data_IF_891780368667
#
_entry.id   IF_891780368667
#
_cell.length_a   1.000
_cell.length_b   1.000
_cell.length_c   1.000
_cell.angle_alpha   90.00
_cell.angle_beta   90.00
_cell.angle_gamma   90.00
#
_symmetry.space_group_name_H-M   'P 1'
#
loop_
_entity.id
_entity.type
_entity.pdbx_description
1 polymer ?
#
# COMPACT_ATOMS: atom_id res chain seq x y z
N UNK A 1 -6.10 10.57 -6.23
CA UNK A 1 -5.56 11.41 -7.22
C UNK A 1 -4.81 10.37 -7.58
N UNK A 2 -4.60 10.16 -9.17
CA UNK A 2 -3.33 9.28 -9.77
C UNK A 2 -2.26 10.08 -10.39
N UNK A 3 -1.08 9.56 -9.12
CA UNK A 3 0.12 10.38 -9.91
C UNK A 3 1.23 9.15 -10.10
N UNK A 4 1.75 9.88 -10.87
CA UNK A 4 2.95 9.24 -11.73
C UNK A 4 4.24 8.62 -10.73
N UNK A 5 4.11 7.80 -10.16
CA UNK A 5 5.62 6.96 -9.28
C UNK A 5 7.01 7.65 -10.57
N UNK A 6 8.29 7.76 -9.88
CA UNK A 6 9.54 7.37 -10.34
C UNK A 6 9.71 6.55 -11.42
N UNK A 7 9.26 5.47 -11.70
CA UNK A 7 8.77 4.48 -12.23
C UNK A 7 8.59 4.82 -13.49
N UNK A 8 7.13 5.89 -13.33
CA UNK A 8 6.19 5.93 -14.43
C UNK A 8 5.05 5.09 -14.36
N UNK A 9 5.43 4.24 -13.34
CA UNK A 9 4.02 3.62 -12.94
C UNK A 9 3.30 4.60 -12.00
N UNK A 10 1.56 3.86 -12.36
CA UNK A 10 0.52 4.86 -11.46
C UNK A 10 0.29 4.03 -9.93
N UNK A 11 0.58 5.26 -9.03
CA UNK A 11 0.63 5.63 -8.15
C UNK A 11 -0.79 6.25 -7.36
N UNK A 12 -1.88 5.13 -6.23
CA UNK A 12 -2.86 6.30 -5.97
C UNK A 12 -2.08 7.28 -4.89
N UNK A 13 -2.22 8.80 -4.72
CA UNK A 13 -1.67 9.35 -4.45
C UNK A 13 -2.74 10.53 -3.55
N UNK A 14 -2.88 10.76 -2.27
CA UNK A 14 -3.68 12.23 -1.77
C UNK A 14 -3.08 13.28 -1.66
N UNK A 15 -3.48 14.64 -1.90
CA UNK A 15 -2.50 15.91 -2.21
C UNK A 15 -2.49 16.55 -0.27
N UNK A 16 -1.72 16.71 -0.42
CA UNK A 16 -1.66 17.16 1.21
C UNK A 16 -2.01 18.65 1.25
N UNK A 17 -2.19 19.63 2.19
CA UNK A 17 -2.99 20.93 2.40
C UNK A 17 -1.89 21.87 1.80
N UNK A 18 -0.41 21.56 1.88
CA UNK A 18 0.68 22.03 1.69
C UNK A 18 0.84 21.34 -0.01
N UNK A 19 0.53 21.04 -1.06
CA UNK A 19 0.61 20.48 -1.98
C UNK A 19 1.94 19.76 -2.14
N UNK A 20 1.74 19.03 -1.31
CA UNK A 20 2.75 17.66 -1.05
C UNK A 20 2.07 16.29 -1.49
N UNK A 21 2.58 15.91 -2.61
CA UNK A 21 1.52 14.05 -2.57
C UNK A 21 2.64 12.96 -1.80
N UNK A 22 1.79 12.32 -0.90
CA UNK A 22 1.76 11.06 -0.45
C UNK A 22 0.60 9.68 -0.96
N UNK A 23 1.78 8.74 -0.78
CA UNK A 23 1.03 7.77 -1.33
C UNK A 23 -0.23 6.85 -0.34
N UNK A 24 -1.46 6.74 -1.07
CA UNK A 24 -2.42 6.63 -0.26
C UNK A 24 -2.77 5.87 1.15
N UNK A 25 -1.69 4.34 0.50
CA UNK A 25 -1.41 3.60 1.43
C UNK A 25 -0.75 4.35 2.70
N UNK A 26 -0.26 5.29 2.67
CA UNK A 26 1.06 5.42 3.53
C UNK A 26 0.15 6.62 4.22
N UNK A 27 -1.09 7.20 3.86
CA UNK A 27 -1.89 8.24 4.68
C UNK A 27 -2.87 7.44 5.22
N UNK A 28 -3.86 6.28 4.57
CA UNK A 28 -4.64 5.60 4.82
C UNK A 28 -4.30 4.61 6.58
N UNK A 29 -2.35 4.26 6.18
CA UNK A 29 -2.02 3.71 7.29
C UNK A 29 -1.77 4.56 8.38
N UNK A 30 -1.03 6.23 8.30
CA UNK A 30 -1.06 7.05 9.21
C UNK A 30 -2.20 7.37 10.01
N UNK A 31 -3.91 7.60 9.69
CA UNK A 31 -4.95 7.53 10.12
C UNK A 31 -5.37 6.91 10.39
N UNK A 32 -5.17 5.30 10.16
CA UNK A 32 -5.64 3.98 10.91
C UNK A 32 -4.70 4.00 11.94
N UNK A 33 -3.43 4.38 12.02
CA UNK A 33 -2.59 4.99 13.30
C UNK A 33 -3.19 5.34 14.17
N UNK A 34 -4.04 7.13 13.96
CA UNK A 34 -4.08 7.88 14.79
C UNK A 34 -5.39 7.17 15.37
N UNK A 35 -6.02 6.96 14.33
CA UNK A 35 -7.42 6.31 15.25
C UNK A 35 -7.44 5.19 16.19
N UNK A 36 -6.32 4.29 15.87
CA UNK A 36 -5.71 3.40 17.09
C UNK A 36 -5.14 3.79 18.53
N UNK A 37 -4.69 4.69 18.06
CA UNK A 37 -4.17 6.01 19.28
C UNK A 37 -5.10 7.00 19.85
N UNK A 38 -5.79 7.44 20.06
CA UNK A 38 -6.84 8.21 19.68
C UNK A 38 -7.89 6.90 20.95
N UNK A 39 -8.12 5.43 20.27
CA UNK A 39 -8.94 4.63 21.02
C UNK A 39 -8.64 3.88 22.04
N UNK A 40 -7.02 3.55 22.12
CA UNK A 40 -6.33 3.79 23.21
C UNK A 40 -6.18 4.59 23.88
N UNK A 41 -6.03 5.89 23.81
CA UNK A 41 -6.29 6.66 24.78
C UNK A 41 -7.98 6.77 25.39
N UNK A 42 -8.72 6.98 24.55
CA UNK A 42 -9.71 6.87 25.57
C UNK A 42 -9.78 5.49 26.75
N UNK A 43 -9.51 4.40 25.96
CA UNK A 43 -9.77 2.98 27.10
C UNK A 43 -8.75 3.21 28.06
N UNK A 44 -7.47 4.20 27.87
CA UNK A 44 -6.97 4.32 29.16
C UNK A 44 -7.55 5.25 30.03
N UNK A 45 -7.91 6.56 29.48
CA UNK A 45 -9.14 7.01 30.69
C UNK A 45 -10.12 6.69 31.12
N UNK A 46 -10.83 5.50 30.40
CA UNK A 46 -11.72 4.85 31.02
C UNK A 46 -11.58 4.34 31.99
N UNK A 47 -10.47 3.34 31.88
CA UNK A 47 -9.83 2.17 33.04
C UNK A 47 -9.53 3.52 34.23
N UNK A 48 -8.78 4.95 33.76
CA UNK A 48 -8.52 5.41 34.93
C UNK A 48 -9.39 6.14 35.93
N UNK A 49 -10.85 5.90 35.15
CA UNK A 49 -11.97 6.50 35.76
C UNK A 49 -12.78 5.36 36.65
N UNK A 50 -12.30 4.04 36.11
CA UNK A 50 -12.76 3.19 36.47
C UNK A 50 -11.69 2.79 38.62
N UNK A 51 -10.80 3.54 38.17
CA UNK A 51 -9.74 3.45 39.49
C UNK A 51 -10.02 4.41 40.50
N UNK A 52 -10.28 5.69 40.23
CA UNK A 52 -10.00 7.07 41.01
C UNK A 52 -11.29 6.88 41.84
N UNK A 53 -12.11 6.20 42.26
CA UNK A 53 -13.47 6.08 42.83
C UNK A 53 -13.85 6.00 44.39
N UNK A 54 -12.68 5.66 45.34
CA UNK A 54 -12.98 5.09 46.47
C UNK A 54 -12.57 6.07 47.46
N UNK A 55 -11.78 6.94 47.09
CA UNK A 55 -10.96 7.95 48.27
C UNK A 55 -10.47 7.14 49.85
N UNK A 56 -10.49 5.90 49.71
CA UNK A 56 -9.88 4.86 50.56
C UNK A 56 -8.55 4.94 50.67
N UNK A 57 -7.67 4.91 51.75
CA UNK A 57 -6.26 4.46 51.80
C UNK A 57 -6.09 3.34 51.71
N UNK A 58 -7.13 2.24 52.32
CA UNK A 58 -6.62 0.95 52.43
C UNK A 58 -6.91 0.37 50.79
N UNK A 59 -7.48 0.77 49.74
CA UNK A 59 -7.67 0.00 48.79
C UNK A 59 -6.72 1.09 47.19
N UNK A 60 -6.20 1.80 47.59
CA UNK A 60 -5.16 2.95 47.31
C UNK A 60 -3.70 2.05 46.67
N UNK A 61 -3.36 0.66 47.64
CA UNK A 61 -2.50 -0.25 46.83
C UNK A 61 -2.89 -1.34 45.82
N UNK A 62 -4.33 -1.73 45.84
CA UNK A 62 -4.69 -2.30 44.76
C UNK A 62 -5.25 -1.74 43.56
N UNK A 63 -5.43 -0.27 43.85
CA UNK A 63 -6.27 0.01 42.30
C UNK A 63 -4.48 0.98 41.77
N UNK A 64 -3.25 1.03 42.43
CA UNK A 64 -2.12 0.97 42.04
C UNK A 64 -1.78 0.11 41.08
N UNK A 65 -2.01 -0.64 41.94
CA UNK A 65 -1.80 -2.05 41.23
C UNK A 65 -3.33 -2.76 39.85
N UNK A 66 -4.09 -2.32 40.00
CA UNK A 66 -4.31 -2.01 38.88
C UNK A 66 -4.47 -1.14 37.13
N UNK A 67 -3.99 -0.09 37.88
CA UNK A 67 -3.20 0.99 37.49
C UNK A 67 -2.24 0.39 36.29
N UNK A 68 -1.10 -0.39 37.05
CA UNK A 68 -0.15 -0.62 36.47
C UNK A 68 -0.78 -1.32 35.51
N UNK A 69 -0.93 -2.80 35.54
CA UNK A 69 -1.68 -3.47 35.12
C UNK A 69 -2.10 -3.12 33.35
N UNK A 70 -2.92 -2.37 34.03
CA UNK A 70 -4.11 -2.03 32.84
C UNK A 70 -2.72 -0.84 31.58
N UNK A 71 -2.16 0.07 32.16
CA UNK A 71 -1.00 0.97 31.40
C UNK A 71 -0.16 0.25 30.62
N UNK A 72 0.15 -1.22 30.86
CA UNK A 72 1.14 -2.14 30.44
C UNK A 72 0.23 -2.99 28.96
N UNK A 73 -0.94 -3.46 29.80
CA UNK A 73 -1.93 -4.39 28.53
C UNK A 73 -2.34 -3.41 27.25
N UNK A 74 -2.67 -1.80 28.16
CA UNK A 74 -2.50 -0.96 26.84
C UNK A 74 -1.69 -0.32 25.92
N UNK A 75 -0.33 -0.53 26.71
CA UNK A 75 0.75 -0.25 25.99
C UNK A 75 1.17 -0.97 24.77
N UNK A 76 1.04 -2.45 25.40
CA UNK A 76 1.71 -3.88 24.66
C UNK A 76 0.69 -4.19 23.39
N UNK A 77 -0.88 -3.89 23.85
CA UNK A 77 -1.82 -3.63 22.61
C UNK A 77 -1.73 -2.73 21.81
N UNK A 78 -1.32 -1.61 22.05
CA UNK A 78 -1.44 -0.69 21.37
C UNK A 78 0.03 -0.90 20.47
N UNK A 79 1.13 -1.53 20.65
CA UNK A 79 2.64 -1.36 20.03
C UNK A 79 2.10 -2.35 19.04
N UNK A 80 1.57 -3.55 19.48
CA UNK A 80 1.28 -4.52 18.76
C UNK A 80 0.32 -4.52 17.35
N UNK A 81 -0.51 -3.32 17.84
CA UNK A 81 -1.71 -2.82 16.88
C UNK A 81 -1.08 -2.19 15.70
N UNK A 82 0.21 -0.93 16.48
CA UNK A 82 0.75 0.03 15.33
C UNK A 82 2.15 -0.80 14.39
N UNK A 83 2.40 -1.86 15.40
CA UNK A 83 2.97 -2.64 14.05
C UNK A 83 2.35 -3.51 13.26
N UNK A 84 1.18 -4.09 13.55
CA UNK A 84 0.29 -4.49 12.63
C UNK A 84 -0.52 -3.87 11.27
N UNK A 85 -0.09 -2.70 11.86
CA UNK A 85 -0.74 -1.35 10.88
C UNK A 85 0.38 -1.42 9.85
N UNK A 86 1.78 -0.88 10.10
CA UNK A 86 2.81 -0.83 9.53
C UNK A 86 2.65 -2.19 8.55
N UNK A 87 2.87 -3.18 9.22
CA UNK A 87 2.87 -4.04 8.17
C UNK A 87 1.91 -4.91 7.02
N UNK A 88 0.56 -4.52 7.61
CA UNK A 88 -0.25 -4.38 6.42
C UNK A 88 -0.32 -3.19 5.22
N UNK A 89 0.21 -1.82 5.73
CA UNK A 89 0.60 -0.89 5.26
C UNK A 89 1.88 -1.02 4.27
N UNK A 90 3.06 -1.78 4.20
CA UNK A 90 3.88 -2.25 3.60
C UNK A 90 3.28 -2.99 2.77
N UNK A 91 2.81 -4.28 3.24
CA UNK A 91 2.27 -5.55 2.07
C UNK A 91 1.63 -4.71 1.40
N UNK A 92 0.22 -3.97 1.57
CA UNK A 92 -0.63 -3.59 0.59
C UNK A 92 -0.07 -2.65 -0.56
N UNK A 93 0.94 -1.67 -0.19
CA UNK A 93 1.92 -1.02 -1.39
C UNK A 93 2.47 -2.02 -2.07
N UNK A 94 3.49 -3.08 -1.75
CA UNK A 94 4.29 -4.13 -2.42
C UNK A 94 3.34 -5.01 -2.93
N UNK A 95 1.94 -5.35 -2.35
CA UNK A 95 1.04 -6.00 -3.82
C UNK A 95 0.19 -5.16 -4.50
N UNK A 96 0.23 -3.97 -4.56
CA UNK A 96 -0.93 -2.89 -5.32
C UNK A 96 -0.42 -3.46 -6.52
N UNK A 97 0.81 -3.43 -7.37
CA UNK A 97 1.01 -3.74 -8.93
C UNK A 97 0.71 -5.36 -9.34
N UNK A 98 0.61 -6.15 -8.19
CA UNK A 98 0.53 -7.40 -8.51
C UNK A 98 -0.94 -8.48 -8.28
N UNK A 99 -1.72 -7.71 -7.24
CA UNK A 99 -2.52 -8.48 -6.48
C UNK A 99 -4.11 -7.61 -7.28
N UNK A 100 -4.74 -9.17 -7.73
CA UNK A 100 -6.38 -8.25 -7.62
C UNK A 100 -6.85 -7.65 -6.83
N UNK A 101 -6.99 -7.98 -5.18
CA UNK A 101 -6.79 -7.23 -3.71
C UNK A 101 -5.70 -7.83 -3.07
N UNK A 102 -5.00 -6.81 -3.04
CA UNK A 102 -3.68 -7.11 -1.59
C UNK A 102 -4.66 -7.63 -0.51
N UNK A 103 -6.19 -7.42 0.17
CA UNK A 103 -6.39 -7.54 1.56
C UNK A 103 -6.66 -8.91 1.55
N UNK A 104 -6.79 -9.76 -0.10
CA UNK A 104 -7.40 -11.02 0.42
C UNK A 104 -5.84 -12.06 0.35
N UNK A 105 -4.66 -12.10 -0.52
CA UNK A 105 -3.64 -12.14 -0.05
C UNK A 105 -3.03 -12.17 1.31
N UNK A 106 -3.03 -10.83 2.07
CA UNK A 106 -2.87 -10.40 2.90
C UNK A 106 -3.35 -11.32 4.33
N UNK A 107 -4.64 -11.30 4.10
CA UNK A 107 -5.22 -12.50 4.64
C UNK A 107 -4.66 -13.78 4.96
N UNK A 108 -3.96 -14.46 4.23
CA UNK A 108 -3.47 -15.51 3.98
C UNK A 108 -1.98 -15.68 4.44
N UNK A 109 -1.18 -14.54 5.53
CA UNK A 109 0.03 -14.25 5.22
C UNK A 109 -0.20 -14.60 7.20
N UNK A 110 1.12 -15.23 7.67
CA UNK A 110 1.78 -14.95 9.00
C UNK A 110 2.13 -13.65 9.09
N UNK A 111 1.18 -12.63 9.57
CA UNK A 111 2.09 -11.31 9.85
C UNK A 111 3.29 -11.34 10.76
N UNK A 112 2.97 -12.35 11.65
CA UNK A 112 4.40 -12.50 12.78
C UNK A 112 5.70 -13.03 12.31
N UNK A 113 5.85 -13.25 11.01
CA UNK A 113 7.22 -13.81 10.09
C UNK A 113 7.35 -12.46 8.88
N UNK A 114 6.71 -11.31 9.10
CA UNK A 114 6.41 -10.53 8.51
C UNK A 114 7.03 -9.42 9.12
N UNK A 115 8.40 -8.62 8.39
CA UNK A 115 9.06 -7.00 9.08
C UNK A 115 9.26 -6.19 8.36
N UNK A 116 9.35 -4.74 8.69
CA UNK A 116 9.25 -3.51 8.07
C UNK A 116 10.32 -3.16 9.14
N UNK A 117 10.97 -1.97 8.03
CA UNK A 117 12.26 -1.04 8.53
C UNK A 117 11.36 -0.02 9.51
N UNK A 118 12.11 0.71 9.65
CA UNK A 118 12.22 1.87 11.02
C UNK A 118 11.37 3.14 10.07
N UNK A 119 11.21 2.79 8.17
CA UNK A 119 10.55 3.82 7.82
C UNK A 119 8.94 3.20 7.05
N UNK A 120 8.45 1.73 7.67
CA UNK A 120 7.77 1.32 7.64
C UNK A 120 7.49 0.90 6.10
N UNK A 121 9.02 -0.10 5.47
CA UNK A 121 8.77 -0.30 4.20
C UNK A 121 9.08 -1.90 4.83
N UNK A 122 8.57 -2.63 3.58
CA UNK A 122 9.00 -4.29 3.86
C UNK A 122 10.41 -4.67 3.78
N UNK A 123 10.98 -5.37 4.80
CA UNK A 123 12.12 -5.91 5.25
C UNK A 123 12.22 -7.34 4.58
N UNK A 124 11.35 -8.00 4.63
CA UNK A 124 10.70 -9.62 4.35
C UNK A 124 10.96 -9.76 2.88
N UNK A 125 11.37 -10.47 2.04
CA UNK A 125 10.85 -10.87 0.94
C UNK A 125 9.94 -11.43 0.41
N UNK A 126 9.32 -10.39 -0.62
CA UNK A 126 8.07 -10.92 -0.57
C UNK A 126 7.51 -11.59 -1.81
N UNK A 127 7.98 -12.01 -2.67
CA UNK A 127 8.10 -13.06 -3.66
C UNK A 127 8.52 -14.64 -2.86
N UNK A 128 9.17 -14.47 -2.01
CA UNK A 128 9.52 -16.06 -1.26
C UNK A 128 8.00 -16.08 -0.40
N UNK A 129 7.02 -14.91 0.59
CA UNK A 129 6.03 -14.99 1.10
C UNK A 129 4.77 -15.38 0.21
N UNK A 130 4.83 -14.93 -1.40
CA UNK A 130 3.47 -15.27 -1.87
C UNK A 130 3.75 -16.17 -3.17
N UNK A 131 4.72 -16.97 -2.65
CA UNK A 131 5.16 -18.07 -3.80
C UNK A 131 3.95 -19.32 -3.42
N UNK A 132 4.18 -19.85 -2.49
CA UNK A 132 3.15 -20.76 -1.91
C UNK A 132 1.74 -20.25 -2.76
N UNK A 133 0.83 -19.42 -2.43
CA UNK A 133 -0.27 -18.45 -2.85
C UNK A 133 -0.45 -18.18 -4.22
N UNK A 134 0.58 -17.82 -4.74
CA UNK A 134 1.08 -17.89 -6.25
C UNK A 134 0.44 -19.44 -6.93
N UNK A 135 1.35 -20.38 -6.69
CA UNK A 135 0.97 -21.63 -6.89
C UNK A 135 -0.59 -22.32 -6.44
N UNK A 136 -0.92 -21.81 -5.35
CA UNK A 136 -2.28 -22.58 -4.73
C UNK A 136 -3.25 -22.09 -5.42
N UNK A 137 -3.21 -20.38 -5.41
CA UNK A 137 -4.49 -19.38 -6.08
C UNK A 137 -4.06 -18.49 -6.80
N UNK A 138 -3.37 -18.62 -7.94
CA UNK A 138 -3.20 -17.66 -9.05
C UNK A 138 -3.98 -16.63 -9.31
N UNK A 139 -4.78 -17.40 -9.41
CA UNK A 139 -6.33 -15.94 -9.68
C UNK A 139 -6.31 -14.60 -8.41
N UNK A 140 -5.78 -14.48 -7.60
CA UNK A 140 -5.49 -13.61 -6.63
C UNK A 140 -4.58 -12.72 -7.12
N UNK A 141 -3.77 -13.11 -7.96
CA UNK A 141 -2.86 -12.12 -8.95
C UNK A 141 -3.07 -11.62 -10.19
N UNK A 142 -2.64 -10.36 -10.55
CA UNK A 142 -2.77 -9.48 -12.01
C UNK A 142 -1.75 -10.64 -12.95
N UNK A 143 -2.58 -10.97 -13.67
CA UNK A 143 -1.35 -11.41 -14.49
C UNK A 143 -0.48 -10.45 -15.29
N UNK A 144 0.92 -10.36 -15.11
CA UNK A 144 2.24 -9.90 -15.73
C UNK A 144 1.77 -9.47 -16.87
N UNK A 145 1.37 -8.19 -17.31
CA UNK A 145 1.68 -8.10 -18.98
C UNK A 145 3.07 -8.39 -19.06
N UNK A 146 3.30 -9.54 -20.20
CA UNK A 146 4.23 -9.67 -20.63
C UNK A 146 3.89 -8.48 -21.91
N UNK A 147 4.98 -7.63 -21.71
CA UNK A 147 4.95 -6.43 -22.47
C UNK A 147 5.35 -7.26 -23.91
N UNK A 148 4.23 -7.69 -24.78
CA UNK A 148 4.40 -7.96 -25.81
C UNK A 148 5.33 -7.39 -26.70
N UNK A 149 6.39 -7.14 -27.32
CA UNK A 149 7.21 -5.96 -28.11
C UNK A 149 6.42 -6.79 -29.65
N UNK A 150 5.07 -6.09 -29.76
CA UNK A 150 4.91 -6.15 -31.47
C UNK A 150 5.20 -4.95 -32.05
N UNK A 151 6.58 -5.80 -32.48
CA UNK A 151 7.12 -5.00 -33.84
C UNK A 151 6.27 -4.62 -34.51
N UNK A 152 5.74 -3.88 -34.80
CA UNK A 152 4.36 -2.93 -35.49
C UNK A 152 5.36 -3.48 -37.22
N UNK A 153 4.90 -3.98 -38.21
CA UNK A 153 5.00 -4.32 -39.53
C UNK A 153 5.60 -2.96 -40.29
N UNK A 154 6.82 -2.73 -40.28
CA UNK A 154 7.55 -1.56 -41.29
C UNK A 154 6.25 -1.41 -42.74
N UNK A 155 5.79 -0.54 -42.73
CA UNK A 155 5.29 -0.18 -44.31
C UNK A 155 6.69 -0.68 -45.05
N UNK A 156 5.98 -0.95 -46.31
CA UNK A 156 6.93 -1.07 -47.95
C UNK A 156 7.23 0.12 -48.11
N UNK A 157 8.40 0.22 -48.24
CA UNK A 157 8.84 1.54 -48.78
C UNK A 157 7.87 2.40 -49.79
N UNK A 158 7.32 3.49 -50.32
CA UNK A 158 6.65 4.18 -51.13
C UNK A 158 7.14 4.23 -52.77
N UNK A 159 5.87 3.43 -53.35
CA UNK A 159 6.40 3.73 -54.54
C UNK A 159 6.85 4.79 -55.12
N UNK A 160 7.94 5.10 -55.65
CA UNK A 160 7.86 6.30 -56.71
C UNK A 160 6.61 6.87 -57.38
N UNK A 161 5.74 8.16 -57.24
CA UNK A 161 4.57 8.19 -58.42
C UNK A 161 5.42 8.08 -59.60
N UNK A 162 4.65 8.14 -60.71
CA UNK A 162 4.85 7.37 -62.12
C UNK A 162 5.31 9.03 -62.88
N UNK A 163 6.67 9.14 -63.34
CA UNK A 163 7.15 10.45 -63.79
C UNK A 163 6.17 10.56 -64.73
N UNK A 164 5.76 12.33 -64.50
CA UNK A 164 4.95 12.92 -65.67
C UNK A 164 5.48 12.75 -66.83
N UNK A 165 5.16 12.32 -68.13
CA UNK A 165 5.24 12.33 -69.40
C UNK A 165 5.52 13.64 -69.91
N UNK A 166 6.20 13.98 -70.31
CA UNK A 166 6.19 15.47 -70.85
C UNK A 166 5.78 15.70 -72.32
N UNK A 167 4.74 17.48 -72.59
CA UNK A 167 4.13 17.19 -73.50
C UNK A 167 5.20 17.09 -74.74
N UNK A 168 4.93 16.16 -75.90
CA UNK A 168 5.44 16.57 -76.56
C UNK A 168 5.45 17.79 -77.54
N UNK A 169 5.83 19.04 -78.45
CA UNK A 169 5.51 19.00 -79.27
C UNK A 169 5.28 19.09 -80.62
N UNK A 170 4.97 20.16 -81.81
CA UNK A 170 3.92 20.17 -81.87
C UNK A 170 3.67 20.16 -82.98
N UNK A 171 1.84 20.21 -83.58
CA UNK A 171 1.22 19.10 -84.61
C UNK A 171 0.66 20.34 -85.21
N UNK A 172 0.82 20.48 -86.82
CA UNK A 172 0.66 21.62 -87.81
C UNK A 172 -0.41 21.57 -88.87
N UNK A 173 -1.49 21.74 -88.80
CA UNK A 173 -2.17 21.60 -89.37
C UNK A 173 -2.53 22.89 -90.29
#
# INVERSE_FOLDING_TARGET
MKGKGKDGKDVDVVVGNDGSFVPAEKYNGANSGKASAENALKAAAEALKAMGGSGDPAKLADDVKAAQNTITTLQTNHTAEIKKIQKNTALKMALASQAHDPADIISLLDLEKIDVDDSGNLKTDLDGLIKPIKESKAYLFKEQEQKTDIKGAKPAPGGNPPAKAAPEGPVIF
#
